data_IF_077271205113
#
_entry.id   IF_077271205113
#
_cell.length_a   1.000
_cell.length_b   1.000
_cell.length_c   1.000
_cell.angle_alpha   90.00
_cell.angle_beta   90.00
_cell.angle_gamma   90.00
#
_symmetry.space_group_name_H-M   'P 1'
#
loop_
_entity.id
_entity.type
_entity.pdbx_description
1 polymer ?
#
# COMPACT_ATOMS: atom_id res chain seq x y z
N UNK A 1 6.88 -31.19 -5.26
CA UNK A 1 7.22 -30.61 -3.44
C UNK A 1 8.33 -30.71 -3.08
N UNK A 2 8.77 -31.78 -3.01
CA UNK A 2 10.03 -32.16 -2.38
C UNK A 2 11.15 -31.46 -3.12
N UNK A 3 11.36 -31.56 -4.81
CA UNK A 3 12.16 -30.49 -4.88
C UNK A 3 11.71 -28.94 -4.67
N UNK A 4 11.40 -28.58 -4.37
CA UNK A 4 11.00 -27.01 -3.55
C UNK A 4 11.24 -26.86 -2.55
N UNK A 5 10.79 -28.03 -1.34
CA UNK A 5 11.19 -27.88 -0.26
C UNK A 5 12.99 -27.75 -0.20
N UNK A 6 13.15 -28.84 -0.83
CA UNK A 6 15.05 -29.02 -0.97
C UNK A 6 15.72 -27.58 -1.36
N UNK A 7 15.20 -27.24 -2.56
CA UNK A 7 15.39 -25.78 -3.21
C UNK A 7 15.39 -24.86 -1.84
N UNK A 8 14.30 -24.78 -1.10
CA UNK A 8 14.71 -23.43 0.27
C UNK A 8 15.11 -24.16 0.91
N UNK A 9 15.56 -25.54 1.58
CA UNK A 9 16.24 -25.98 2.61
C UNK A 9 17.71 -25.80 1.67
N UNK A 10 17.85 -25.76 0.74
CA UNK A 10 19.39 -25.20 0.01
C UNK A 10 19.76 -23.72 0.10
N UNK A 11 18.62 -22.93 -0.41
CA UNK A 11 18.85 -21.04 -0.19
C UNK A 11 18.76 -20.80 1.88
N UNK A 12 17.99 -21.58 2.50
CA UNK A 12 18.59 -20.96 4.17
C UNK A 12 19.90 -21.73 4.75
N UNK A 13 20.37 -22.81 3.87
CA UNK A 13 21.41 -23.34 4.25
C UNK A 13 22.98 -22.29 3.73
N UNK A 14 22.49 -21.88 2.57
CA UNK A 14 23.48 -20.92 1.98
C UNK A 14 23.15 -19.73 2.14
N UNK A 15 22.52 -19.17 2.56
CA UNK A 15 21.89 -17.84 2.95
C UNK A 15 22.40 -17.20 4.29
N UNK A 16 21.45 -17.86 5.25
CA UNK A 16 21.33 -18.05 6.51
C UNK A 16 20.38 -17.63 6.56
N UNK A 17 19.58 -17.72 7.84
CA UNK A 17 18.23 -17.16 8.46
C UNK A 17 18.05 -15.60 8.16
N UNK A 18 18.95 -14.95 9.09
CA UNK A 18 18.95 -13.46 8.93
C UNK A 18 18.83 -12.58 7.50
N UNK A 19 19.45 -13.26 6.53
CA UNK A 19 19.71 -12.76 5.22
C UNK A 19 18.61 -13.45 4.65
N UNK A 20 18.05 -14.46 4.63
CA UNK A 20 17.39 -15.00 3.74
C UNK A 20 15.52 -13.90 4.41
N UNK A 21 15.19 -13.61 5.68
CA UNK A 21 14.07 -12.86 5.96
C UNK A 21 13.98 -11.61 5.69
N UNK A 22 15.08 -11.39 4.58
CA UNK A 22 15.32 -9.50 4.57
C UNK A 22 14.83 -9.86 2.91
N UNK A 23 14.77 -10.65 1.95
CA UNK A 23 14.67 -10.78 0.57
C UNK A 23 13.00 -10.96 0.76
N UNK A 24 12.14 -10.00 0.28
CA UNK A 24 10.37 -10.45 0.30
C UNK A 24 10.30 -11.48 -0.64
N UNK A 25 10.82 -11.73 -1.71
CA UNK A 25 10.82 -12.57 -2.77
C UNK A 25 11.54 -14.31 -1.58
N UNK A 26 12.03 -14.30 -1.27
CA UNK A 26 12.64 -15.46 -0.25
C UNK A 26 11.13 -15.61 0.60
N UNK A 27 11.49 -14.90 1.31
CA UNK A 27 9.61 -15.11 2.80
C UNK A 27 8.49 -15.27 1.66
N UNK A 28 8.47 -15.11 0.53
CA UNK A 28 6.91 -15.30 -0.61
C UNK A 28 7.42 -16.82 -0.75
N UNK A 29 7.83 -16.85 -1.60
CA UNK A 29 8.52 -18.62 -1.46
C UNK A 29 8.32 -19.50 -0.19
N UNK A 30 9.12 -18.92 0.89
CA UNK A 30 8.81 -19.57 2.32
C UNK A 30 7.36 -19.86 2.71
N UNK A 31 6.91 -18.80 2.81
CA UNK A 31 4.78 -18.98 3.16
C UNK A 31 4.45 -19.11 2.06
N UNK A 32 4.75 -19.58 0.36
CA UNK A 32 3.96 -20.49 -0.39
C UNK A 32 4.33 -21.85 -0.18
N UNK A 33 5.25 -22.53 0.08
CA UNK A 33 5.82 -23.50 0.53
C UNK A 33 5.24 -24.14 1.52
N UNK A 34 5.67 -23.58 2.51
CA UNK A 34 4.55 -23.85 4.02
C UNK A 34 3.06 -23.67 4.03
N UNK A 35 2.64 -22.94 3.43
CA UNK A 35 1.08 -23.13 2.92
C UNK A 35 0.66 -24.15 2.56
N UNK A 36 1.31 -25.15 1.17
CA UNK A 36 1.15 -25.87 0.40
C UNK A 36 1.69 -27.08 0.91
N UNK A 37 2.69 -27.07 2.10
CA UNK A 37 2.78 -28.53 3.16
C UNK A 37 1.47 -28.42 4.04
N UNK A 38 1.15 -27.31 4.62
CA UNK A 38 -0.19 -27.45 5.50
C UNK A 38 -1.50 -27.99 5.20
N UNK A 39 -1.63 -27.60 3.57
CA UNK A 39 -2.55 -27.94 2.56
C UNK A 39 -2.35 -29.41 2.54
N UNK A 40 -1.50 -30.25 2.11
CA UNK A 40 -0.87 -31.27 2.07
C UNK A 40 -1.09 -32.57 3.16
N UNK A 41 -0.88 -32.07 4.56
CA UNK A 41 -1.01 -32.84 5.72
C UNK A 41 -2.23 -32.61 6.53
N UNK A 42 -3.09 -31.80 6.28
CA UNK A 42 -4.79 -30.75 6.42
C UNK A 42 -5.15 -32.58 5.66
N UNK A 43 -5.12 -31.87 4.20
CA UNK A 43 -5.68 -32.85 3.35
C UNK A 43 -5.48 -34.62 3.63
N UNK A 44 -4.52 -34.97 3.90
CA UNK A 44 -4.04 -36.50 4.83
C UNK A 44 -5.06 -36.54 5.92
N UNK A 45 -4.94 -35.42 6.86
CA UNK A 45 -5.44 -35.41 8.09
C UNK A 45 -7.43 -35.38 8.05
N UNK A 46 -7.98 -34.82 7.09
CA UNK A 46 -9.17 -34.63 6.76
C UNK A 46 -9.63 -35.92 6.10
N UNK A 47 -8.98 -36.60 4.86
CA UNK A 47 -9.36 -37.43 4.82
C UNK A 47 -9.58 -38.78 5.22
N UNK A 48 -8.98 -39.08 6.98
CA UNK A 48 -9.07 -40.20 7.63
C UNK A 48 -10.17 -39.29 8.86
N UNK A 49 -10.62 -38.25 8.53
CA UNK A 49 -11.89 -38.03 9.56
C UNK A 49 -13.24 -37.60 8.84
N UNK A 50 -13.44 -37.16 7.74
CA UNK A 50 -14.45 -36.63 7.06
C UNK A 50 -14.73 -37.16 5.90
N UNK A 51 -16.38 -37.63 5.27
CA UNK A 51 -16.60 -37.49 4.22
C UNK A 51 -17.33 -36.42 3.86
N UNK A 52 -16.96 -34.93 4.06
CA UNK A 52 -17.36 -33.51 3.67
C UNK A 52 -16.27 -33.41 1.87
N UNK A 53 -16.92 -33.45 0.72
CA UNK A 53 -16.35 -33.25 0.00
C UNK A 53 -16.12 -31.89 -0.62
N UNK A 54 -16.89 -30.74 0.55
CA UNK A 54 -16.64 -29.25 0.04
C UNK A 54 -15.58 -28.24 0.57
N UNK A 55 -14.82 -29.15 1.67
CA UNK A 55 -13.93 -28.51 2.12
C UNK A 55 -12.35 -28.84 1.52
N UNK A 56 -12.80 -30.15 0.75
CA UNK A 56 -11.46 -30.21 -0.23
C UNK A 56 -11.54 -29.79 -1.22
N UNK A 57 -12.47 -29.34 -1.85
CA UNK A 57 -12.32 -28.36 -3.37
C UNK A 57 -11.67 -27.00 -3.29
N UNK A 58 -11.78 -26.77 -2.02
CA UNK A 58 -11.13 -24.97 -1.78
C UNK A 58 -9.84 -25.76 -1.72
N UNK A 59 -9.37 -26.69 -0.58
CA UNK A 59 -8.14 -26.75 -0.63
C UNK A 59 -7.39 -27.31 -1.88
N UNK A 60 -8.40 -27.77 -2.58
CA UNK A 60 -7.48 -28.15 -4.27
C UNK A 60 -7.14 -26.79 -5.04
N UNK A 61 -8.24 -25.34 -5.16
CA UNK A 61 -8.09 -24.20 -5.22
C UNK A 61 -6.90 -23.87 -4.43
N UNK A 62 -6.23 -23.99 -3.35
CA UNK A 62 -5.48 -23.18 -2.88
C UNK A 62 -4.35 -23.49 -3.03
N UNK A 63 -4.10 -25.09 -3.85
CA UNK A 63 -3.04 -25.73 -4.36
C UNK A 63 -2.35 -24.76 -5.69
N UNK A 64 -3.54 -24.20 -6.33
CA UNK A 64 -3.07 -23.79 -7.69
C UNK A 64 -2.50 -22.27 -6.79
N UNK A 65 -2.50 -21.57 -5.78
CA UNK A 65 -1.34 -20.64 -5.33
C UNK A 65 -0.27 -20.57 -5.63
N UNK A 66 0.62 -21.66 -5.87
CA UNK A 66 1.83 -22.32 -6.54
C UNK A 66 2.22 -21.92 -7.64
N UNK A 67 1.09 -21.30 -8.69
CA UNK A 67 1.10 -20.82 -9.92
C UNK A 67 1.83 -20.21 -9.78
N UNK A 68 1.22 -18.97 -8.67
CA UNK A 68 1.49 -17.41 -8.69
C UNK A 68 3.60 -17.70 -8.86
N UNK A 69 4.30 -18.74 -8.41
CA UNK A 69 5.25 -18.13 -7.97
C UNK A 69 6.16 -17.97 -10.06
N UNK A 70 5.27 -19.12 -11.01
CA UNK A 70 5.52 -18.50 -12.27
C UNK A 70 5.53 -17.49 -12.63
N UNK A 71 4.37 -16.60 -12.36
CA UNK A 71 4.35 -15.13 -12.28
C UNK A 71 5.88 -14.54 -12.00
N UNK A 72 6.72 -14.75 -10.90
CA UNK A 72 7.44 -14.30 -10.02
C UNK A 72 9.08 -14.50 -10.50
N UNK A 73 8.48 -15.79 -11.49
CA UNK A 73 9.78 -15.95 -12.84
C UNK A 73 9.95 -15.51 -13.39
N UNK A 74 9.17 -14.94 -13.32
CA UNK A 74 9.25 -13.58 -14.98
C UNK A 74 9.92 -12.29 -14.80
N UNK A 75 10.98 -11.92 -15.19
CA UNK A 75 11.72 -10.74 -14.26
C UNK A 75 11.00 -9.41 -15.15
N UNK A 76 10.01 -9.37 -15.83
CA UNK A 76 9.06 -8.23 -16.20
C UNK A 76 7.47 -8.52 -15.60
N UNK A 77 7.41 -9.44 -14.83
CA UNK A 77 6.33 -9.71 -13.89
C UNK A 77 6.95 -8.68 -12.38
N UNK A 78 7.96 -8.96 -12.21
CA UNK A 78 8.55 -8.57 -10.81
C UNK A 78 8.59 -6.86 -10.47
N UNK A 79 9.12 -6.74 -11.84
CA UNK A 79 9.18 -5.14 -12.11
C UNK A 79 7.60 -4.48 -11.79
N UNK A 80 6.30 -5.19 -12.15
CA UNK A 80 5.14 -4.41 -12.14
C UNK A 80 4.12 -4.83 -10.31
N UNK A 81 4.62 -6.04 -10.09
CA UNK A 81 4.41 -6.48 -8.71
C UNK A 81 5.13 -5.52 -7.66
N UNK A 82 6.66 -4.97 -8.08
CA UNK A 82 7.11 -3.76 -7.07
C UNK A 82 6.95 -2.35 -7.08
N UNK A 83 6.08 -2.41 -8.30
CA UNK A 83 5.34 -1.02 -8.92
C UNK A 83 4.59 -0.74 -8.07
N UNK A 84 3.05 -1.83 -8.30
CA UNK A 84 1.88 -1.97 -7.39
C UNK A 84 2.27 -1.83 -5.81
N UNK A 85 3.64 -2.87 -5.17
CA UNK A 85 3.48 -2.41 -3.56
C UNK A 85 3.80 -1.20 -3.35
N UNK A 86 4.43 -0.41 -4.08
CA UNK A 86 5.16 1.12 -4.28
C UNK A 86 4.00 1.81 -3.70
N UNK A 87 2.95 1.82 -4.81
CA UNK A 87 2.10 1.99 -5.19
C UNK A 87 0.48 1.71 -3.92
N UNK A 88 0.72 0.62 -3.47
CA UNK A 88 -0.01 -0.04 -2.68
C UNK A 88 -0.32 0.34 -1.34
N UNK A 89 1.19 1.22 -0.55
CA UNK A 89 0.73 2.12 0.84
C UNK A 89 -0.24 3.12 0.15
N UNK A 90 0.33 3.74 -0.58
CA UNK A 90 -0.97 5.22 -0.48
C UNK A 90 -2.41 4.25 -0.95
N UNK A 91 -2.64 3.43 -1.91
CA UNK A 91 -4.08 2.90 -1.95
C UNK A 91 -4.65 2.32 -0.49
N UNK A 92 -4.12 1.81 0.07
CA UNK A 92 -4.77 1.52 1.25
C UNK A 92 -5.34 2.86 1.96
N UNK A 93 -4.63 3.96 2.31
CA UNK A 93 -4.87 4.66 3.06
C UNK A 93 -6.59 5.43 2.30
N UNK A 94 -6.48 5.36 1.10
CA UNK A 94 -7.41 5.91 0.10
C UNK A 94 -8.76 4.72 0.09
N UNK A 95 -8.70 3.78 0.38
CA UNK A 95 -9.28 2.50 0.32
C UNK A 95 -10.05 2.10 1.63
N UNK A 96 -9.09 3.02 2.71
CA UNK A 96 -9.77 3.25 4.22
C UNK A 96 -10.80 3.73 4.56
N UNK A 97 -11.07 4.73 3.23
CA UNK A 97 -11.96 5.59 3.27
C UNK A 97 -12.85 5.49 2.27
N UNK A 98 -12.94 4.72 1.64
CA UNK A 98 -14.10 3.67 0.95
C UNK A 98 -14.65 2.84 1.97
N UNK A 99 -14.07 2.15 2.51
CA UNK A 99 -14.56 1.28 3.75
C UNK A 99 -15.07 1.49 4.76
N UNK A 100 -15.04 3.05 5.26
CA UNK A 100 -15.61 4.07 6.20
C UNK A 100 -17.04 4.06 5.40
N UNK A 101 -17.41 4.21 4.35
CA UNK A 101 -18.50 4.52 3.67
C UNK A 101 -19.17 3.27 3.54
N UNK A 102 -18.31 2.15 3.17
CA UNK A 102 -19.02 0.54 3.05
C UNK A 102 -19.64 0.23 4.56
N UNK A 103 -18.99 0.74 5.58
CA UNK A 103 -18.93 0.65 7.15
C UNK A 103 -20.70 0.86 7.14
N UNK A 104 -20.10 2.57 7.04
CA UNK A 104 -21.67 3.47 7.70
C UNK A 104 -22.94 2.49 7.08
N UNK A 105 -22.91 2.64 5.71
CA UNK A 105 -24.27 1.54 5.04
C UNK A 105 -24.25 0.70 5.40
N UNK A 106 -23.08 -0.51 5.96
CA UNK A 106 -23.90 -1.54 5.54
C UNK A 106 -24.59 -1.76 7.41
N UNK A 107 -24.04 -0.77 8.25
CA UNK A 107 -24.76 -0.67 9.35
C UNK A 107 -26.29 -0.01 9.61
N UNK A 108 -26.41 0.71 8.96
CA UNK A 108 -27.73 1.56 8.24
C UNK A 108 -28.34 -0.10 7.78
N UNK A 109 -27.61 -0.91 6.95
CA UNK A 109 -28.58 -1.65 5.99
C UNK A 109 -29.35 -2.64 6.87
N UNK A 110 -27.70 -3.39 8.14
CA UNK A 110 -28.87 -4.10 9.07
C UNK A 110 -29.60 -3.63 9.71
N UNK A 111 -29.76 -2.92 10.13
CA UNK A 111 -30.54 -1.87 11.08
C UNK A 111 -32.28 -2.31 10.64
N UNK A 112 -32.04 -1.65 9.12
CA UNK A 112 -33.24 -1.45 8.13
C UNK A 112 -33.68 -3.19 7.53
N UNK A 113 -32.72 -3.74 7.33
CA UNK A 113 -33.07 -4.66 6.47
C UNK A 113 -32.39 -6.25 7.32
N UNK A 114 -32.42 -6.77 8.66
CA UNK A 114 -31.99 -7.76 9.22
C UNK A 114 -33.38 -8.52 9.29
N UNK A 115 -33.26 -9.88 9.27
CA UNK A 115 -34.25 -10.44 9.03
C UNK A 115 -35.34 -10.39 8.02
N UNK A 116 -35.48 -9.86 7.46
CA UNK A 116 -36.54 -9.71 5.97
C UNK A 116 -35.97 -10.96 4.81
N UNK A 117 -34.70 -11.21 4.63
CA UNK A 117 -34.55 -12.10 3.93
C UNK A 117 -33.67 -13.32 4.34
N UNK A 118 -33.84 -14.15 4.42
CA UNK A 118 -32.88 -15.60 4.70
C UNK A 118 -32.34 -16.27 3.89
N UNK A 119 -31.74 -17.14 4.01
CA UNK A 119 -31.02 -17.99 2.93
C UNK A 119 -32.13 -19.51 3.74
N UNK A 120 -32.92 -20.21 2.67
CA UNK A 120 -33.46 -21.33 2.87
C UNK A 120 -32.41 -22.13 2.97
N UNK A 121 -32.78 -23.22 4.25
CA UNK A 121 -31.83 -24.42 4.32
C UNK A 121 -31.81 -25.09 2.99
N UNK A 122 -30.75 -25.73 2.69
CA UNK A 122 -30.44 -26.68 1.48
C UNK A 122 -31.24 -27.85 1.43
N UNK A 123 -31.40 -28.32 2.96
CA UNK A 123 -31.81 -29.56 3.59
C UNK A 123 -33.77 -29.49 3.65
N UNK A 124 -34.19 -28.69 2.99
CA UNK A 124 -35.65 -28.47 2.82
C UNK A 124 -35.86 -29.32 1.59
N UNK A 125 -36.23 -30.65 1.61
CA UNK A 125 -36.64 -31.53 0.83
C UNK A 125 -37.74 -31.07 -0.25
N UNK A 126 -37.24 -30.65 -1.29
CA UNK A 126 -37.75 -29.55 -2.30
C UNK A 126 -38.65 -30.69 -3.04
N UNK A 127 -40.14 -30.32 -2.82
CA UNK A 127 -41.08 -30.78 -3.63
C UNK A 127 -40.92 -29.84 -4.75
N UNK A 128 -40.98 -30.19 -5.97
CA UNK A 128 -40.46 -29.79 -7.33
C UNK A 128 -41.56 -28.80 -7.34
N UNK A 129 -42.22 -28.01 -6.51
CA UNK A 129 -43.46 -27.27 -6.89
C UNK A 129 -43.39 -26.11 -5.81
N UNK A 130 -42.54 -26.15 -4.39
CA UNK A 130 -42.66 -25.14 -3.57
C UNK A 130 -41.81 -23.87 -4.27
N UNK A 131 -42.36 -22.66 -4.43
CA UNK A 131 -41.79 -21.22 -4.49
C UNK A 131 -40.73 -21.08 -3.91
N UNK A 132 -39.09 -20.37 -4.24
CA UNK A 132 -38.52 -20.34 -3.58
C UNK A 132 -38.77 -19.15 -2.97
N UNK A 133 -38.83 -19.53 -1.18
CA UNK A 133 -39.23 -18.10 -0.76
C UNK A 133 -37.83 -17.81 0.15
N UNK A 134 -37.06 -16.58 -0.13
CA UNK A 134 -35.53 -16.42 0.78
C UNK A 134 -36.24 -16.16 1.73
N UNK A 135 -36.90 -16.69 2.83
CA UNK A 135 -37.88 -16.66 4.29
C UNK A 135 -39.01 -15.42 3.74
N UNK A 136 -39.35 -14.99 2.87
CA UNK A 136 -40.37 -14.27 2.78
C UNK A 136 -41.69 -14.39 1.85
N UNK A 137 -42.91 -14.50 2.01
CA UNK A 137 -44.09 -14.62 0.93
C UNK A 137 -43.45 -13.67 0.14
N UNK A 138 -43.13 -12.66 0.21
CA UNK A 138 -43.45 -10.99 -0.77
C UNK A 138 -42.09 -11.32 -1.50
N UNK A 139 -41.28 -11.82 -1.76
CA UNK A 139 -40.30 -12.69 -2.86
C UNK A 139 -40.88 -13.08 -3.51
N UNK A 140 -42.22 -14.04 -3.70
CA UNK A 140 -42.55 -15.22 -4.54
C UNK A 140 -42.62 -14.76 -5.80
N UNK A 141 -41.61 -15.50 -6.54
CA UNK A 141 -42.10 -14.98 -8.55
C UNK A 141 -41.49 -13.31 -8.48
N UNK A 142 -40.24 -12.73 -7.89
CA UNK A 142 -39.65 -11.84 -8.21
C UNK A 142 -38.49 -12.30 -8.63
N UNK A 143 -37.81 -11.38 -9.25
CA UNK A 143 -36.39 -11.69 -10.08
C UNK A 143 -35.33 -11.87 -8.96
N UNK A 144 -35.34 -11.30 -7.94
CA UNK A 144 -34.64 -11.18 -7.01
C UNK A 144 -34.51 -12.55 -6.59
N UNK A 145 -35.43 -13.54 -5.93
CA UNK A 145 -35.90 -14.99 -5.77
C UNK A 145 -35.60 -15.88 -6.95
N UNK A 146 -35.83 -15.40 -8.16
CA UNK A 146 -35.52 -16.39 -9.30
C UNK A 146 -34.10 -16.20 -9.75
N UNK A 147 -33.39 -15.27 -9.43
CA UNK A 147 -31.79 -15.70 -9.39
C UNK A 147 -30.97 -16.02 -8.31
N UNK A 148 -31.69 -16.50 -7.43
CA UNK A 148 -31.32 -16.75 -5.90
C UNK A 148 -30.16 -16.03 -5.56
N UNK A 149 -30.57 -14.94 -5.00
CA UNK A 149 -29.99 -13.80 -4.07
C UNK A 149 -30.58 -13.97 -2.88
N UNK A 150 -30.70 -14.83 -2.44
CA UNK A 150 -31.27 -15.39 -0.99
C UNK A 150 -30.09 -14.83 0.03
N UNK A 151 -28.96 -15.43 -0.51
CA UNK A 151 -27.74 -15.40 0.37
C UNK A 151 -27.15 -13.91 0.28
N UNK A 152 -27.83 -12.83 -0.25
CA UNK A 152 -27.63 -11.58 -0.42
C UNK A 152 -28.38 -10.65 0.52
N UNK A 153 -28.48 -11.00 1.82
CA UNK A 153 -28.84 -9.85 2.98
C UNK A 153 -28.12 -8.81 3.61
N UNK A 154 -29.15 -9.02 4.96
CA UNK A 154 -28.04 -7.52 5.89
C UNK A 154 -28.30 -8.11 7.44
N UNK A 155 -28.29 -9.61 7.57
CA UNK A 155 -28.58 -10.36 8.43
C UNK A 155 -27.05 -9.95 9.49
N UNK A 156 -26.02 -10.28 8.86
CA UNK A 156 -24.76 -10.25 9.12
C UNK A 156 -24.15 -8.83 8.34
N UNK A 157 -22.86 -8.42 9.06
CA UNK A 157 -22.17 -7.28 8.58
C UNK A 157 -21.06 -7.81 7.30
N UNK A 158 -20.85 -9.35 7.48
CA UNK A 158 -20.04 -9.49 6.39
C UNK A 158 -20.94 -9.47 5.06
N UNK A 159 -22.47 -10.06 5.25
CA UNK A 159 -23.56 -10.46 4.29
C UNK A 159 -24.00 -9.26 3.33
N UNK A 160 -23.73 -8.23 4.67
CA UNK A 160 -23.90 -6.78 3.98
C UNK A 160 -22.82 -6.53 3.26
N UNK A 161 -21.78 -6.29 3.61
CA UNK A 161 -20.67 -6.08 2.73
C UNK A 161 -20.71 -6.97 1.73
N UNK A 162 -20.66 -8.03 1.33
CA UNK A 162 -21.29 -8.56 -0.38
C UNK A 162 -21.95 -7.98 -0.63
N UNK A 163 -23.18 -7.47 -0.13
CA UNK A 163 -24.33 -6.69 -0.81
C UNK A 163 -23.96 -5.35 -1.41
N UNK A 164 -23.07 -4.83 -0.35
CA UNK A 164 -22.83 -3.55 -0.75
C UNK A 164 -21.83 -3.38 -1.74
N UNK A 165 -20.94 -4.68 -1.79
CA UNK A 165 -19.72 -4.59 -3.35
C UNK A 165 -20.55 -5.09 -4.22
N UNK A 166 -21.82 -5.90 -4.35
CA UNK A 166 -22.21 -5.88 -5.61
C UNK A 166 -22.98 -4.83 -6.19
N UNK A 167 -23.65 -3.90 -4.77
CA UNK A 167 -24.20 -3.03 -5.56
C UNK A 167 -22.95 -1.88 -6.03
N UNK A 168 -21.94 -1.77 -5.47
CA UNK A 168 -20.82 -0.67 -6.30
C UNK A 168 -20.23 -1.12 -7.30
N UNK A 169 -20.56 -2.61 -7.68
CA UNK A 169 -20.20 -2.62 -9.27
C UNK A 169 -21.72 -2.29 -10.26
N UNK A 170 -22.73 -2.16 -9.62
CA UNK A 170 -23.43 -1.59 -10.61
C UNK A 170 -24.45 -2.66 -11.45
N UNK A 171 -23.84 -4.07 -11.33
CA UNK A 171 -24.68 -5.07 -12.33
C UNK A 171 -26.16 -5.14 -11.02
N UNK A 172 -27.22 -5.75 -12.03
CA UNK A 172 -28.46 -5.79 -11.38
C UNK A 172 -28.98 -5.13 -9.83
N UNK A 173 -28.25 -3.95 -10.33
CA UNK A 173 -27.80 -3.44 -9.07
C UNK A 173 -30.27 -2.84 -8.51
N UNK A 174 -30.86 -2.89 -9.41
CA UNK A 174 -31.91 -2.90 -9.29
C UNK A 174 -32.82 -3.89 -8.69
N UNK A 175 -32.33 -5.16 -9.11
CA UNK A 175 -33.34 -6.54 -8.97
C UNK A 175 -32.71 -6.70 -7.50
N UNK A 176 -31.92 -6.35 -7.09
CA UNK A 176 -31.15 -6.31 -5.47
C UNK A 176 -32.07 -5.27 -4.69
N UNK A 177 -32.38 -4.13 -4.95
CA UNK A 177 -33.48 -2.70 -4.65
C UNK A 177 -34.75 -3.42 -4.69
N UNK A 178 -34.95 -3.76 -5.45
CA UNK A 178 -36.33 -4.92 -5.68
C UNK A 178 -36.62 -5.39 -4.69
N UNK A 179 -36.04 -6.31 -4.89
CA UNK A 179 -36.16 -7.80 -3.45
C UNK A 179 -35.86 -7.19 -2.37
N UNK A 180 -35.09 -6.30 -1.55
CA UNK A 180 -35.24 -5.38 -0.27
C UNK A 180 -36.83 -4.34 -0.24
N UNK A 181 -37.21 -3.52 -1.22
CA UNK A 181 -38.36 -2.83 -1.41
C UNK A 181 -39.71 -3.61 -1.34
N UNK A 182 -39.24 -4.94 -1.77
CA UNK A 182 -40.93 -5.70 -1.68
C UNK A 182 -41.12 -6.41 -0.61
N UNK A 183 -39.77 -6.61 0.50
CA UNK A 183 -40.20 -7.33 1.58
C UNK A 183 -40.03 -5.82 3.11
N UNK A 184 -39.57 -5.18 2.59
CA UNK A 184 -40.33 -3.63 3.41
C UNK A 184 -41.13 -2.72 2.94
N UNK A 185 -40.70 -1.38 2.64
CA UNK A 185 -41.25 -0.51 2.11
C UNK A 185 -40.98 0.26 0.62
N UNK A 186 -41.62 0.97 0.10
CA UNK A 186 -41.23 1.76 -1.13
C UNK A 186 -40.38 3.09 -1.16
N UNK A 187 -40.32 3.47 0.43
CA UNK A 187 -38.98 3.82 0.83
C UNK A 187 -37.91 3.52 1.17
N UNK A 188 -37.94 2.27 1.16
CA UNK A 188 -36.28 1.52 0.95
C UNK A 188 -35.21 2.35 0.51
N UNK A 189 -36.47 1.94 -1.40
CA UNK A 189 -35.54 2.34 -2.36
C UNK A 189 -34.63 3.82 -2.46
N UNK A 190 -35.11 4.71 -1.33
CA UNK A 190 -34.27 5.94 -1.38
C UNK A 190 -32.95 5.36 -0.80
N UNK A 191 -32.63 4.42 0.26
CA UNK A 191 -30.87 3.99 0.58
C UNK A 191 -30.34 3.48 -0.29
N UNK A 192 -30.96 2.76 -1.61
CA UNK A 192 -30.66 2.27 -2.72
C UNK A 192 -30.00 3.48 -3.93
N UNK A 193 -30.86 4.26 -3.61
CA UNK A 193 -29.89 5.27 -4.79
C UNK A 193 -29.27 6.44 -4.27
N UNK A 194 -29.63 6.45 -2.72
CA UNK A 194 -28.62 7.63 -1.80
C UNK A 194 -27.05 6.73 -1.61
N UNK A 195 -27.08 5.68 -1.63
CA UNK A 195 -26.17 4.65 -1.89
C UNK A 195 -25.08 4.82 -3.01
N UNK A 196 -25.98 4.80 -4.41
CA UNK A 196 -25.47 4.63 -5.34
C UNK A 196 -24.67 5.76 -5.53
N UNK A 197 -25.60 7.35 -5.40
CA UNK A 197 -25.25 8.61 -5.80
C UNK A 197 -23.97 8.59 -4.45
N UNK A 198 -23.71 8.47 -3.71
CA UNK A 198 -22.39 8.91 -2.63
C UNK A 198 -21.12 7.42 -2.97
N UNK A 199 -21.67 6.59 -2.96
CA UNK A 199 -20.37 6.25 -3.47
C UNK A 199 -20.20 5.23 -4.50
N UNK A 200 -21.23 5.40 -5.15
CA UNK A 200 -20.69 4.35 -6.89
C UNK A 200 -20.66 5.88 -7.76
N UNK A 201 -21.11 7.18 -7.66
CA UNK A 201 -20.86 8.28 -8.61
C UNK A 201 -20.06 9.12 -8.03
N UNK A 202 -20.04 9.60 -6.60
CA UNK A 202 -19.33 10.24 -5.75
C UNK A 202 -17.94 9.59 -5.48
N UNK A 203 -18.05 8.55 -4.22
CA UNK A 203 -16.47 8.12 -3.82
C UNK A 203 -15.71 7.28 -4.68
N UNK A 204 -16.36 6.48 -5.92
CA UNK A 204 -15.50 5.74 -6.65
C UNK A 204 -14.73 6.41 -7.79
N UNK A 205 -15.59 7.32 -8.04
CA UNK A 205 -15.15 8.43 -9.40
C UNK A 205 -14.29 9.14 -8.86
N UNK A 206 -14.33 10.13 -7.45
CA UNK A 206 -13.01 10.47 -6.54
C UNK A 206 -11.51 9.80 -6.62
N UNK A 207 -12.02 8.69 -6.41
CA UNK A 207 -11.08 7.45 -5.64
C UNK A 207 -10.43 7.27 -7.04
N UNK A 208 -10.95 6.70 -8.28
CA UNK A 208 -10.26 6.54 -9.35
C UNK A 208 -9.31 7.55 -10.13
N UNK A 209 -10.23 9.05 -10.06
CA UNK A 209 -8.98 9.80 -10.26
C UNK A 209 -8.19 10.11 -9.22
N UNK A 210 -8.23 10.04 -7.94
CA UNK A 210 -6.79 10.48 -7.06
C UNK A 210 -6.13 8.81 -7.84
N UNK A 211 -6.58 7.70 -7.94
CA UNK A 211 -5.66 6.68 -7.97
C UNK A 211 -4.98 7.13 -9.66
N UNK A 212 -5.40 7.82 -10.56
CA UNK A 212 -4.68 8.10 -11.65
C UNK A 212 -3.79 8.96 -11.45
N UNK A 213 -4.38 9.84 -10.62
CA UNK A 213 -3.17 11.51 -10.65
C UNK A 213 -2.10 10.11 -9.55
N UNK A 214 -2.08 9.87 -8.44
CA UNK A 214 -1.06 8.84 -8.25
C UNK A 214 0.08 8.17 -8.83
N UNK A 215 -0.65 7.08 -10.05
CA UNK A 215 0.03 6.75 -10.87
C UNK A 215 1.05 7.43 -12.07
N UNK A 216 0.10 8.45 -12.26
CA UNK A 216 0.87 9.72 -12.99
C UNK A 216 2.24 10.06 -12.39
N UNK A 217 1.76 10.23 -11.12
CA UNK A 217 2.82 10.58 -10.27
C UNK A 217 4.05 10.02 -10.09
N UNK A 218 3.74 8.61 -9.71
CA UNK A 218 4.74 7.42 -9.74
C UNK A 218 5.33 7.63 -11.33
N UNK A 219 4.75 7.17 -11.80
CA UNK A 219 5.28 7.17 -13.20
C UNK A 219 5.94 8.15 -14.14
N UNK A 220 5.79 9.67 -13.79
CA UNK A 220 6.56 10.64 -13.92
C UNK A 220 7.87 10.76 -12.57
N UNK A 221 7.93 10.31 -11.69
CA UNK A 221 9.12 9.81 -10.63
C UNK A 221 10.34 8.59 -10.89
N UNK A 222 9.22 7.71 -11.97
CA UNK A 222 10.08 6.83 -12.35
C UNK A 222 10.67 6.40 -13.78
N UNK A 223 10.49 7.54 -14.18
CA UNK A 223 10.86 8.45 -16.07
C UNK A 223 11.58 9.58 -15.64
N UNK A 224 11.87 10.25 -14.66
CA UNK A 224 13.05 11.13 -14.57
C UNK A 224 14.36 10.82 -13.92
N UNK A 225 15.68 10.22 -15.06
CA UNK A 225 16.54 9.98 -14.86
C UNK A 225 16.96 10.30 -13.49
N UNK A 226 17.59 8.79 -12.69
CA UNK A 226 18.44 9.85 -11.78
C UNK A 226 19.48 10.60 -12.04
N UNK A 227 20.02 11.34 -13.11
CA UNK A 227 20.70 12.30 -13.22
C UNK A 227 20.26 13.22 -13.07
N UNK A 228 19.28 13.87 -13.14
CA UNK A 228 18.14 15.13 -12.49
C UNK A 228 18.16 15.10 -11.08
N UNK A 229 17.91 13.57 -10.22
CA UNK A 229 18.02 14.13 -9.00
C UNK A 229 19.70 14.62 -8.49
N UNK A 230 20.30 13.50 -9.00
CA UNK A 230 21.91 13.93 -8.56
C UNK A 230 21.86 15.34 -9.11
N UNK A 231 21.47 16.16 -9.88
CA UNK A 231 21.73 17.58 -10.68
C UNK A 231 21.07 18.43 -9.54
N UNK A 232 20.13 18.36 -8.88
CA UNK A 232 19.05 19.47 -7.80
C UNK A 232 19.79 18.85 -6.75
N UNK A 233 20.46 17.77 -6.11
CA UNK A 233 20.84 17.96 -4.88
C UNK A 233 22.35 18.34 -4.70
N UNK A 234 23.50 18.19 -6.06
CA UNK A 234 24.33 19.21 -6.43
C UNK A 234 24.17 20.38 -6.75
N UNK A 235 23.42 21.11 -7.25
CA UNK A 235 22.64 22.52 -7.12
C UNK A 235 22.92 23.00 -6.21
N UNK A 236 21.95 22.19 -5.20
CA UNK A 236 21.71 22.67 -3.87
C UNK A 236 23.33 22.43 -2.87
N UNK A 237 23.78 21.39 -3.33
CA UNK A 237 25.40 21.87 -2.30
C UNK A 237 26.30 22.69 -3.05
N UNK A 238 26.41 22.84 -4.11
CA UNK A 238 27.07 23.66 -4.69
C UNK A 238 26.65 25.42 -4.43
N UNK A 239 25.16 25.51 -4.36
CA UNK A 239 24.41 26.64 -4.11
C UNK A 239 24.56 27.10 -2.36
N UNK A 240 24.87 25.76 -1.56
CA UNK A 240 24.97 26.19 -0.22
C UNK A 240 26.59 26.39 0.14
N UNK A 241 27.69 26.15 -0.78
CA UNK A 241 29.00 26.63 -0.93
C UNK A 241 29.95 25.62 -0.77
N UNK A 242 29.35 24.33 -0.52
CA UNK A 242 30.64 23.12 0.15
C UNK A 242 31.50 22.65 -0.76
N UNK A 243 31.57 23.38 -2.29
CA UNK A 243 33.13 22.94 -3.10
C UNK A 243 33.84 23.77 -2.56
N UNK A 244 35.11 23.37 -1.95
CA UNK A 244 36.34 23.96 -1.65
C UNK A 244 37.09 23.33 -2.81
N UNK A 245 37.76 24.52 -3.77
CA UNK A 245 38.35 24.16 -4.52
C UNK A 245 39.70 23.18 -4.09
N UNK A 246 39.57 21.80 -4.81
CA UNK A 246 40.80 21.45 -4.46
C UNK A 246 41.86 21.45 -5.99
N UNK A 247 42.40 22.78 -6.40
CA UNK A 247 42.88 23.45 -7.12
C UNK A 247 44.31 24.02 -6.55
N UNK A 248 44.32 24.27 -5.71
CA UNK A 248 46.00 25.13 -4.75
C UNK A 248 46.60 24.96 -4.24
N UNK A 249 47.33 23.29 -4.70
CA UNK A 249 48.24 22.69 -3.73
C UNK A 249 49.26 21.96 -4.49
N UNK A 250 49.60 22.67 -5.74
CA UNK A 250 50.57 22.24 -6.38
C UNK A 250 51.78 23.60 -7.22
N UNK A 251 51.59 24.43 -6.55
CA UNK A 251 52.41 25.89 -7.09
C UNK A 251 53.46 26.01 -5.48
N UNK A 252 53.47 25.35 -4.82
CA UNK A 252 54.63 25.75 -3.91
C UNK A 252 56.00 24.91 -4.20
N UNK A 253 56.69 24.19 -4.99
CA UNK A 253 57.19 23.13 -5.12
C UNK A 253 58.82 23.60 -6.36
N UNK A 254 58.63 24.58 -6.48
CA UNK A 254 60.18 25.80 -7.06
C UNK A 254 59.93 26.47 -6.99
N UNK A 255 61.31 27.32 -6.58
CA UNK A 255 62.58 26.67 -6.42
C UNK A 255 63.49 27.65 -4.85
N UNK A 256 64.85 27.30 -4.72
CA UNK A 256 65.34 27.67 -3.23
C UNK A 256 66.13 28.67 -3.96
N UNK A 257 66.64 29.62 -2.35
CA UNK A 257 67.43 30.86 -2.12
C UNK A 257 67.90 30.50 -0.79
N UNK A 258 69.12 30.38 -0.53
CA UNK A 258 70.33 30.13 0.57
C UNK A 258 70.11 31.08 1.35
N UNK A 259 70.44 31.04 3.21
CA UNK A 259 71.67 31.85 3.64
C UNK A 259 71.09 30.85 5.19
N UNK A 260 72.49 30.56 5.77
CA UNK A 260 72.91 30.67 7.15
C UNK A 260 72.22 31.44 8.33
N UNK A 261 72.61 31.15 9.39
CA UNK A 261 73.27 30.39 10.39
C UNK A 261 72.92 30.77 12.05
N UNK A 262 73.18 29.54 12.58
CA UNK A 262 73.10 29.77 14.25
C UNK A 262 72.07 29.73 14.94
N UNK A 263 72.02 29.62 16.36
CA UNK A 263 72.31 28.56 17.45
C UNK A 263 72.17 28.54 18.30
N UNK A 264 71.64 27.49 19.47
CA UNK A 264 71.94 26.86 20.58
C UNK A 264 70.35 27.65 21.75
N UNK A 265 70.05 26.07 22.58
CA UNK A 265 70.11 26.68 24.27
C UNK A 265 68.22 26.13 23.90
N UNK A 266 67.62 25.56 25.42
CA UNK A 266 67.70 24.89 25.95
C UNK A 266 66.67 25.06 27.10
N UNK A 267 65.97 24.28 27.80
CA UNK A 267 65.56 24.43 29.14
C UNK A 267 64.29 23.66 29.59
N UNK A 268 63.59 23.13 30.53
CA UNK A 268 62.55 22.55 30.63
C UNK A 268 62.12 22.83 32.29
N UNK A 269 60.60 23.09 31.87
CA UNK A 269 59.81 22.76 33.25
C UNK A 269 58.37 23.14 33.57
N UNK A 270 57.36 22.46 33.60
CA UNK A 270 56.05 22.26 34.34
C UNK A 270 55.13 23.33 34.42
N UNK A 271 54.15 22.88 34.87
CA UNK A 271 52.95 23.32 33.82
C UNK A 271 51.88 24.94 34.58
N UNK A 272 51.32 25.64 34.00
CA UNK A 272 50.05 26.46 34.49
C UNK A 272 48.72 26.69 33.58
N UNK A 273 47.74 26.70 34.39
CA UNK A 273 46.83 27.24 34.16
C UNK A 273 45.93 27.52 32.51
N UNK A 274 44.84 27.42 32.53
CA UNK A 274 44.26 27.22 31.23
C UNK A 274 44.08 28.86 31.01
N UNK A 275 44.20 29.29 29.47
CA UNK A 275 43.78 30.32 28.98
C UNK A 275 42.20 29.63 28.40
N UNK A 276 41.12 30.99 28.86
CA UNK A 276 39.93 30.90 28.05
C UNK A 276 39.85 30.61 26.73
N UNK A 277 39.11 29.50 26.05
CA UNK A 277 38.41 29.54 24.86
C UNK A 277 37.75 30.44 24.54
N UNK A 278 38.63 31.46 23.44
CA UNK A 278 38.04 32.14 22.66
C UNK A 278 37.46 31.75 21.68
N UNK A 279 35.91 32.01 21.83
CA UNK A 279 35.13 31.69 20.61
C UNK A 279 35.05 32.48 19.83
N UNK A 280 35.95 31.45 18.63
CA UNK A 280 36.40 32.28 16.85
C UNK A 280 35.34 32.66 16.33
N UNK A 281 34.00 33.07 16.14
CA UNK A 281 33.46 33.43 15.27
C UNK A 281 33.54 32.94 14.02
N UNK A 282 32.48 32.21 13.62
CA UNK A 282 33.09 31.76 12.35
C UNK A 282 33.15 32.79 11.31
N UNK A 283 34.31 32.80 10.33
CA UNK A 283 34.36 33.59 8.99
C UNK A 283 33.13 33.00 8.04
N UNK A 284 32.31 33.62 8.07
CA UNK A 284 31.02 32.98 7.45
C UNK A 284 29.69 33.89 7.76
N UNK A 285 29.60 34.64 8.83
CA UNK A 285 28.56 34.94 9.69
C UNK A 285 27.94 36.26 8.96
N UNK A 286 29.06 37.38 8.56
CA UNK A 286 28.60 38.60 7.96
C UNK A 286 28.23 37.96 6.41
N UNK A 287 28.41 36.49 5.43
CA UNK A 287 28.03 36.30 4.32
C UNK A 287 26.47 35.77 4.54
N UNK A 288 26.11 35.05 5.43
CA UNK A 288 24.90 35.15 6.08
C UNK A 288 24.08 36.05 6.51
N UNK A 289 24.34 37.10 6.76
CA UNK A 289 23.91 37.85 6.94
C UNK A 289 23.69 38.93 5.40
N UNK A 290 24.41 39.12 5.22
CA UNK A 290 23.98 39.66 3.62
C UNK A 290 23.36 38.50 2.66
N UNK A 291 23.25 37.67 2.82
CA UNK A 291 22.63 36.93 2.14
C UNK A 291 20.94 36.69 2.50
N UNK A 292 20.97 36.63 3.90
CA UNK A 292 19.24 37.16 4.85
C UNK A 292 18.69 38.36 3.82
N UNK A 293 19.51 39.43 4.10
CA UNK A 293 19.46 40.70 4.15
C UNK A 293 18.85 41.01 1.83
N UNK A 294 19.75 40.38 1.16
CA UNK A 294 19.10 40.11 -0.62
C UNK A 294 18.05 39.40 -0.42
N UNK A 295 17.75 37.78 0.38
CA UNK A 295 16.53 37.50 0.23
C UNK A 295 15.32 38.58 0.61
N UNK A 296 15.43 39.07 2.04
CA UNK A 296 14.40 40.33 2.06
C UNK A 296 14.16 41.43 1.22
N UNK A 297 14.89 41.71 0.64
CA UNK A 297 14.56 42.72 -0.76
C UNK A 297 14.06 42.06 -1.81
N UNK A 298 14.00 40.64 -1.98
CA UNK A 298 13.50 39.73 -2.94
C UNK A 298 12.11 39.90 -2.61
N UNK A 299 11.96 39.49 -1.75
CA UNK A 299 10.55 39.46 -1.14
C UNK A 299 9.44 41.05 -1.16
N UNK A 300 10.34 41.98 -0.69
CA UNK A 300 9.70 43.39 -1.35
C UNK A 300 9.53 43.75 -1.79
N UNK A 301 10.08 43.05 -3.31
CA UNK A 301 10.34 43.72 -4.75
C UNK A 301 8.59 42.70 -5.06
N UNK A 302 8.67 41.94 -4.63
CA UNK A 302 7.81 40.53 -5.05
C UNK A 302 6.34 41.41 -4.91
N UNK A 303 6.53 41.64 -3.53
CA UNK A 303 4.79 42.41 -2.66
C UNK A 303 4.75 43.57 -3.80
N UNK A 304 5.78 44.37 -4.33
CA UNK A 304 5.38 45.81 -4.58
C UNK A 304 4.91 45.59 -6.16
N UNK A 305 5.52 44.42 -6.79
CA UNK A 305 5.05 43.80 -8.10
C UNK A 305 3.67 43.50 -8.26
N UNK A 306 2.70 43.40 -7.00
CA UNK A 306 1.32 42.57 -7.07
C UNK A 306 0.16 43.51 -6.63
N UNK A 307 0.95 45.26 -6.49
CA UNK A 307 -0.54 45.68 -7.17
C UNK A 307 -0.25 46.81 -7.70
#
# INVERSE_FOLDING_TARGET
MALFVLEILLKFYVFGLKRFFHSAMNIFDFVLIVAALVINVLELAWRSISNQSGALDFLLVLRLLRLVRLVYAIDRFRVVLKTISSIGRSLVTYGGVLFVFFYVFAIIGMEVFSDKITPEPVLANRSQNQPILCGNPKLNGTQFAMNRYCNNNFNDILHSFVVLFELMVVNQWHVLAEGFVAVTHQAARIYFIVYHLLVVILVLNIFSAFILELFMLEYSMSKEPAERRESTVERKITFMGLDEDESTYFDDLAEPEAATEDIISGGQRRPELSPAMRLRRPKGANKVEELLQKMYEIEREDDESSV
#
